data_IF_703952806741
#
_entry.id   IF_703952806741
#
_cell.length_a   1.000
_cell.length_b   1.000
_cell.length_c   1.000
_cell.angle_alpha   90.00
_cell.angle_beta   90.00
_cell.angle_gamma   90.00
#
_symmetry.space_group_name_H-M   'P 1'
#
loop_
_entity.id
_entity.type
_entity.pdbx_description
1 polymer ?
#
# COMPACT_ATOMS: atom_id res chain seq x y z
N UNK A 1 -18.71 -6.54 -36.78
CA UNK A 1 -18.62 -4.83 -35.87
C UNK A 1 -18.14 -5.78 -35.11
N UNK A 2 -16.81 -5.88 -34.56
CA UNK A 2 -15.82 -5.66 -33.23
C UNK A 2 -16.77 -5.74 -32.13
N UNK A 3 -17.31 -6.29 -31.38
CA UNK A 3 -18.15 -6.28 -30.47
C UNK A 3 -17.67 -6.73 -28.78
N UNK A 4 -15.95 -6.66 -28.96
CA UNK A 4 -15.56 -7.55 -27.45
C UNK A 4 -14.06 -6.56 -27.30
N UNK A 5 -14.31 -5.61 -27.22
CA UNK A 5 -13.57 -4.75 -26.39
C UNK A 5 -14.00 -4.22 -25.32
N UNK A 6 -14.71 -4.69 -24.20
CA UNK A 6 -15.14 -4.23 -22.85
C UNK A 6 -14.19 -4.02 -22.08
N UNK A 7 -13.13 -2.85 -22.60
CA UNK A 7 -12.18 -2.77 -21.58
C UNK A 7 -12.78 -1.95 -20.72
N UNK A 8 -12.63 -2.76 -19.20
CA UNK A 8 -13.55 -2.51 -18.00
C UNK A 8 -12.54 -1.47 -17.57
N UNK A 9 -12.79 -0.14 -17.61
CA UNK A 9 -12.26 1.26 -17.64
C UNK A 9 -11.60 1.20 -16.03
N UNK A 10 -12.59 0.71 -15.08
CA UNK A 10 -11.90 0.29 -13.74
C UNK A 10 -10.31 -0.50 -13.57
N UNK A 11 -10.29 -1.27 -14.13
CA UNK A 11 -9.06 -2.35 -14.24
C UNK A 11 -7.88 -1.41 -14.87
N UNK A 12 -8.06 -0.88 -16.35
CA UNK A 12 -7.40 0.05 -16.90
C UNK A 12 -6.56 0.94 -16.25
N UNK A 13 -7.39 1.95 -15.54
CA UNK A 13 -7.27 2.86 -14.22
C UNK A 13 -6.52 2.49 -13.39
N UNK A 14 -6.76 1.33 -13.04
CA UNK A 14 -6.23 0.66 -11.10
C UNK A 14 -4.73 0.54 -11.83
N UNK A 15 -4.51 -0.24 -12.81
CA UNK A 15 -3.22 -0.99 -13.64
C UNK A 15 -2.05 0.55 -13.97
N UNK A 16 -2.83 1.19 -14.43
CA UNK A 16 -1.96 2.40 -15.48
C UNK A 16 -1.74 3.49 -13.88
N UNK A 17 -2.29 3.79 -12.94
CA UNK A 17 -1.92 4.49 -11.70
C UNK A 17 -1.09 3.77 -10.62
N UNK A 18 -1.29 2.11 -10.79
CA UNK A 18 -0.49 1.68 -9.45
C UNK A 18 0.82 1.63 -10.57
N UNK A 19 1.51 1.41 -11.39
CA UNK A 19 2.71 1.26 -12.14
C UNK A 19 3.39 3.14 -12.37
N UNK A 20 2.33 3.71 -12.41
CA UNK A 20 2.92 5.33 -12.50
C UNK A 20 3.49 5.64 -10.96
N UNK A 21 2.32 4.90 -9.96
CA UNK A 21 2.47 5.27 -8.72
C UNK A 21 3.82 4.64 -8.38
N UNK A 22 4.02 3.29 -8.35
CA UNK A 22 5.22 2.11 -8.39
C UNK A 22 6.82 2.56 -8.26
N UNK A 23 6.83 3.76 -9.67
CA UNK A 23 7.53 4.14 -10.38
C UNK A 23 7.86 5.61 -9.84
N UNK A 24 6.97 6.09 -9.43
CA UNK A 24 7.38 7.87 -8.22
C UNK A 24 7.79 7.64 -7.15
N UNK A 25 7.19 6.46 -6.78
CA UNK A 25 7.42 5.87 -5.16
C UNK A 25 9.00 5.62 -4.99
N UNK A 26 9.53 4.40 -6.08
CA UNK A 26 10.58 4.18 -6.06
C UNK A 26 11.47 5.34 -6.11
N UNK A 27 11.32 6.36 -6.91
CA UNK A 27 12.16 7.78 -6.94
C UNK A 27 12.00 8.21 -5.84
N UNK A 28 11.06 8.15 -4.81
CA UNK A 28 11.03 9.01 -3.65
C UNK A 28 10.11 9.94 -3.69
N UNK A 29 9.77 10.24 -5.26
CA UNK A 29 8.88 11.29 -5.19
C UNK A 29 7.43 10.93 -4.55
N UNK A 30 6.60 12.21 -4.82
CA UNK A 30 4.87 12.19 -4.17
C UNK A 30 4.27 11.45 -5.07
N UNK A 31 3.52 10.41 -4.82
CA UNK A 31 2.29 9.79 -5.83
C UNK A 31 0.83 10.40 -5.08
N UNK A 32 0.70 11.50 -4.24
CA UNK A 32 -0.27 12.25 -4.03
C UNK A 32 -0.58 13.23 -5.12
N UNK A 33 -1.28 13.45 -5.22
CA UNK A 33 -3.09 13.23 -4.85
C UNK A 33 -3.57 11.95 -5.87
N UNK A 34 -3.40 11.39 -7.19
CA UNK A 34 -4.10 10.24 -7.60
C UNK A 34 -3.76 9.02 -7.44
N UNK A 35 -2.51 8.57 -6.25
CA UNK A 35 -3.05 7.41 -6.37
C UNK A 35 -3.93 7.18 -4.60
N UNK A 36 -3.97 8.12 -4.10
CA UNK A 36 -4.94 8.22 -3.08
C UNK A 36 -6.70 8.18 -3.67
N UNK A 37 -6.56 9.21 -4.39
CA UNK A 37 -8.19 9.07 -4.68
C UNK A 37 -8.50 7.63 -6.02
N UNK A 38 -7.75 7.40 -6.59
CA UNK A 38 -7.58 5.80 -7.15
C UNK A 38 -7.53 4.44 -6.04
N UNK A 39 -7.26 4.96 -5.13
CA UNK A 39 -7.18 3.54 -4.07
C UNK A 39 -8.70 3.85 -3.58
N UNK A 40 -8.99 4.85 -3.32
CA UNK A 40 -10.40 5.01 -2.77
C UNK A 40 -11.62 4.43 -3.38
N UNK A 41 -11.11 4.87 -4.69
CA UNK A 41 -11.96 3.87 -5.92
C UNK A 41 -12.00 2.45 -5.80
N UNK A 42 -10.65 2.14 -5.80
CA UNK A 42 -10.59 0.32 -5.72
C UNK A 42 -10.93 -0.28 -4.86
N UNK A 43 -10.57 0.80 -3.30
CA UNK A 43 -11.03 -0.66 -1.99
C UNK A 43 -12.59 0.16 -1.80
N UNK A 44 -13.13 0.79 -2.11
CA UNK A 44 -14.55 1.37 -1.66
C UNK A 44 -15.89 1.09 -2.92
N UNK A 45 -15.97 1.00 -4.44
CA UNK A 45 -16.61 1.26 -5.34
C UNK A 45 -16.01 0.35 -6.51
N UNK A 46 -15.10 0.15 -6.87
CA UNK A 46 -15.26 -0.50 -8.07
C UNK A 46 -14.78 -1.97 -7.44
N UNK A 47 -15.54 -2.96 -8.70
CA UNK A 47 -15.42 -4.58 -8.52
C UNK A 47 -14.59 -5.04 -8.89
N UNK A 48 -13.19 -4.94 -8.57
CA UNK A 48 -12.25 -5.41 -9.66
C UNK A 48 -11.90 -6.85 -8.60
N UNK A 49 -10.97 -7.63 -9.33
CA UNK A 49 -10.36 -8.48 -9.24
C UNK A 49 -9.72 -8.97 -7.34
N UNK A 50 -9.64 -8.99 -6.36
CA UNK A 50 -9.75 -9.18 -5.53
C UNK A 50 -7.36 -8.97 -5.25
N UNK A 51 -7.20 -9.53 -5.99
CA UNK A 51 -5.82 -9.31 -6.28
C UNK A 51 -5.04 -8.05 -6.02
N UNK A 52 -6.03 -7.49 -7.36
CA UNK A 52 -5.36 -6.17 -7.89
C UNK A 52 -5.96 -5.01 -6.21
N UNK A 53 -7.02 -5.22 -5.92
CA UNK A 53 -7.50 -4.33 -4.48
C UNK A 53 -6.11 -4.72 -3.64
N UNK A 54 -5.59 -5.75 -3.31
CA UNK A 54 -4.77 -6.22 -2.55
C UNK A 54 -3.07 -5.57 -2.64
N UNK A 55 -2.68 -5.55 -4.49
CA UNK A 55 -1.79 -4.93 -4.25
C UNK A 55 -1.60 -3.45 -3.63
N UNK A 56 -2.93 -2.98 -4.55
CA UNK A 56 -3.14 -1.30 -3.62
C UNK A 56 -3.11 -1.46 -2.37
N UNK A 57 -3.43 -2.06 -1.53
CA UNK A 57 -3.49 -2.10 0.25
C UNK A 57 -2.04 -2.31 0.67
N UNK A 58 -1.33 -3.04 -0.21
CA UNK A 58 -0.02 -3.40 -0.02
C UNK A 58 0.56 -2.54 -0.37
N UNK A 59 0.53 -1.82 -1.53
CA UNK A 59 1.49 -0.59 -1.86
C UNK A 59 1.25 0.43 -0.78
N UNK A 60 0.21 0.58 -0.81
CA UNK A 60 -0.74 2.03 0.66
C UNK A 60 0.19 2.03 1.65
N UNK A 61 0.58 0.24 2.34
CA UNK A 61 1.26 0.48 3.39
C UNK A 61 2.08 0.30 3.55
N UNK A 62 3.03 0.06 2.22
CA UNK A 62 4.63 0.46 2.23
C UNK A 62 4.46 1.39 1.81
N UNK A 63 4.12 2.44 1.17
CA UNK A 63 4.23 3.88 0.70
C UNK A 63 4.31 4.91 2.38
N UNK A 64 3.40 4.37 3.25
CA UNK A 64 3.76 4.84 4.39
C UNK A 64 5.06 4.90 5.19
N UNK A 65 5.68 3.53 5.09
CA UNK A 65 7.07 3.41 5.44
C UNK A 65 8.19 3.87 4.64
N UNK A 66 8.32 4.51 3.83
CA UNK A 66 8.53 4.58 2.59
C UNK A 66 9.39 5.67 3.25
N UNK A 67 10.64 5.97 2.70
CA UNK A 67 11.91 7.13 2.98
C UNK A 67 11.87 8.02 1.78
N UNK A 68 12.60 8.90 2.29
CA UNK A 68 12.89 10.08 0.95
C UNK A 68 13.54 9.73 -0.27
N UNK A 69 14.32 8.38 -0.16
CA UNK A 69 15.15 8.05 -0.88
C UNK A 69 14.74 6.63 -1.71
N UNK A 70 13.25 6.30 -1.49
CA UNK A 70 12.40 5.39 -2.30
C UNK A 70 12.46 4.32 -1.45
N UNK A 71 13.35 3.60 -0.08
CA UNK A 71 13.19 2.61 0.61
C UNK A 71 12.51 2.65 1.31
N UNK A 72 11.60 0.94 1.72
CA UNK A 72 10.87 0.51 2.53
C UNK A 72 11.60 0.58 3.71
N UNK A 73 11.54 1.60 5.21
CA UNK A 73 12.30 1.00 6.43
C UNK A 73 11.51 1.76 7.67
N UNK A 74 10.40 0.54 7.89
CA UNK A 74 10.18 0.18 9.34
C UNK A 74 10.76 1.17 9.96
N UNK A 75 12.31 0.72 10.87
CA UNK A 75 12.89 1.05 11.59
C UNK A 75 12.66 2.77 11.50
N UNK A 76 12.73 3.48 10.69
CA UNK A 76 13.11 4.76 10.53
C UNK A 76 11.61 5.31 10.98
N UNK A 77 10.42 4.92 10.94
CA UNK A 77 9.32 5.42 11.05
C UNK A 77 9.37 5.70 12.76
N UNK A 78 8.74 6.37 13.00
CA UNK A 78 8.76 7.30 14.85
C UNK A 78 7.71 7.40 15.21
N UNK A 79 6.49 7.09 14.16
CA UNK A 79 5.12 7.95 14.51
C UNK A 79 4.41 6.30 14.56
N UNK A 80 3.89 6.22 15.73
CA UNK A 80 2.81 5.14 16.16
C UNK A 80 1.84 4.69 15.23
N UNK A 81 1.37 6.37 14.85
CA UNK A 81 -0.13 5.97 14.45
C UNK A 81 0.20 5.91 12.64
N UNK A 82 1.09 6.36 11.99
CA UNK A 82 2.18 6.11 11.03
C UNK A 82 1.74 3.87 11.15
N UNK A 83 2.76 3.92 11.76
CA UNK A 83 2.76 2.78 11.91
C UNK A 83 1.77 1.41 11.73
N UNK A 84 1.13 1.70 12.68
CA UNK A 84 -0.60 1.01 12.85
C UNK A 84 -1.36 1.31 11.88
N UNK A 85 -1.92 2.53 11.14
CA UNK A 85 -2.10 2.28 9.74
C UNK A 85 -1.45 1.82 8.74
N UNK A 86 -0.31 1.70 8.50
CA UNK A 86 0.57 0.77 7.39
C UNK A 86 0.63 -0.63 7.72
N UNK A 87 0.50 -1.23 9.07
CA UNK A 87 0.18 -2.22 9.19
C UNK A 87 -1.76 -3.23 9.26
N UNK A 88 -2.28 -2.04 9.23
CA UNK A 88 -4.10 -2.26 9.21
C UNK A 88 -3.72 -2.37 7.62
N UNK A 89 -3.66 -1.27 6.68
CA UNK A 89 -3.66 -1.79 4.84
C UNK A 89 -2.66 -2.69 4.41
N UNK A 90 -1.43 -3.53 5.11
CA UNK A 90 -1.39 -4.97 5.17
C UNK A 90 -1.74 -5.82 5.21
N UNK A 91 -2.40 -5.50 6.44
CA UNK A 91 -3.18 -6.83 7.13
C UNK A 91 -4.23 -7.16 6.23
N UNK A 92 -4.88 -6.14 5.53
CA UNK A 92 -6.00 -6.12 4.64
C UNK A 92 -5.67 -6.99 3.48
N UNK A 93 -4.54 -6.11 3.13
CA UNK A 93 -3.90 -6.93 1.74
C UNK A 93 -3.85 -8.68 2.11
N UNK A 94 -2.95 -8.78 2.99
CA UNK A 94 -3.35 -10.80 3.02
C UNK A 94 -4.05 -11.43 3.53
N UNK A 95 -5.35 -10.58 3.87
CA UNK A 95 -6.94 -10.75 4.18
C UNK A 95 -7.55 -11.14 2.52
N UNK A 96 -7.00 -10.21 1.54
CA UNK A 96 -8.10 -10.58 0.30
C UNK A 96 -6.69 -11.22 -0.47
N UNK A 97 -5.29 -11.03 -0.33
CA UNK A 97 -4.84 -11.95 -1.22
C UNK A 97 -3.69 -12.79 -0.58
N UNK A 98 -3.73 -13.64 0.50
CA UNK A 98 -2.71 -14.45 0.58
C UNK A 98 -1.45 -14.21 0.65
N UNK A 99 -1.25 -14.24 -0.87
CA UNK A 99 -0.17 -14.64 -1.48
C UNK A 99 0.70 -13.27 -2.14
N UNK A 100 -0.04 -12.12 -1.61
CA UNK A 100 0.63 -10.84 -1.57
C UNK A 100 1.81 -10.53 -1.15
N UNK A 101 2.21 -12.12 -0.03
CA UNK A 101 3.51 -11.59 0.70
C UNK A 101 4.04 -10.16 1.57
N UNK A 102 3.22 -10.12 2.80
CA UNK A 102 3.31 -8.89 3.53
C UNK A 102 3.71 -9.46 4.89
N UNK A 103 3.82 -10.57 5.84
CA UNK A 103 4.46 -10.99 6.84
C UNK A 103 5.87 -10.14 7.49
N UNK A 104 7.04 -10.35 6.20
CA UNK A 104 7.85 -10.05 6.66
C UNK A 104 8.02 -8.50 7.03
N UNK A 105 7.18 -7.25 6.57
CA UNK A 105 7.47 -6.13 6.75
C UNK A 105 6.40 -6.12 7.99
N UNK A 106 5.30 -6.69 8.16
CA UNK A 106 4.36 -6.28 9.39
C UNK A 106 5.05 -6.78 10.71
N UNK A 107 6.03 -8.23 10.24
CA UNK A 107 6.62 -8.38 11.75
C UNK A 107 7.75 -7.01 11.91
N UNK A 108 8.49 -6.48 10.88
CA UNK A 108 9.38 -5.48 11.28
C UNK A 108 8.46 -4.22 12.05
N UNK A 109 7.32 -3.76 11.33
CA UNK A 109 6.39 -2.25 11.98
C UNK A 109 6.54 -3.39 13.57
N UNK A 110 5.77 -4.77 13.56
CA UNK A 110 5.62 -4.94 15.35
C UNK A 110 6.63 -4.81 16.10
N UNK A 111 8.30 -5.21 15.26
CA UNK A 111 9.30 -4.87 15.89
C UNK A 111 9.65 -3.23 16.73
N UNK A 112 9.26 -2.51 15.61
CA UNK A 112 9.44 -1.11 15.49
C UNK A 112 8.44 -0.35 16.78
N UNK A 113 7.20 -0.76 17.02
CA UNK A 113 6.05 -0.35 17.48
C UNK A 113 6.56 -0.90 19.30
N UNK A 114 7.04 -2.07 19.51
CA UNK A 114 7.48 -2.40 20.61
C UNK A 114 8.90 -1.72 21.33
N UNK A 115 9.77 -1.39 20.54
CA UNK A 115 10.53 -0.42 20.28
C UNK A 115 10.52 0.82 21.08
N UNK A 116 9.63 1.77 20.19
CA UNK A 116 9.07 2.61 20.18
C UNK A 116 7.77 3.10 22.01
N UNK A 117 7.28 1.99 22.41
CA UNK A 117 6.39 1.61 23.56
C UNK A 117 8.11 1.10 24.75
N UNK A 118 8.87 0.48 24.78
CA UNK A 118 9.63 0.51 25.89
C UNK A 118 10.58 1.64 25.89
N UNK A 119 11.22 2.45 24.84
CA UNK A 119 11.55 4.08 24.51
C UNK A 119 10.87 5.20 25.74
N UNK A 120 9.36 4.73 25.53
CA UNK A 120 8.30 5.87 25.87
C UNK A 120 8.05 5.52 27.51
N UNK A 121 8.75 4.43 27.98
CA UNK A 121 8.25 3.79 29.16
C UNK A 121 9.98 4.03 30.18
N UNK A 122 10.82 4.52 29.56
CA UNK A 122 11.93 4.72 30.38
C UNK A 122 12.03 6.61 30.58
#
# INVERSE_FOLDING_TARGET
>A
MASNIRRQWPGFIADTVFDWASTQAEKGNSIEPYFGQVFSKVANHWKLPEQVTAKYYKFAGLALLRSKNGDVSPSHVGDVQRLQQADGYLAKAAELHPKVQVKTVRNKIAMRLRAIAELNAQ
#
